data_IF_872719830127
#
_entry.id   IF_872719830127
#
_cell.length_a   1.000
_cell.length_b   1.000
_cell.length_c   1.000
_cell.angle_alpha   90.00
_cell.angle_beta   90.00
_cell.angle_gamma   90.00
#
_symmetry.space_group_name_H-M   'P 1'
#
loop_
_entity.id
_entity.type
_entity.pdbx_description
1 polymer ?
#
# COMPACT_ATOMS: atom_id res chain seq x y z
N UNK A 1 -1.06 -8.52 -5.61
CA UNK A 1 -1.92 -7.74 -4.90
C UNK A 1 -1.59 -7.70 -3.28
N UNK A 2 -0.70 -6.63 -3.12
CA UNK A 2 -0.35 -6.33 -1.82
C UNK A 2 -1.54 -5.71 -0.81
N UNK A 3 -1.68 -6.25 0.30
CA UNK A 3 -2.96 -5.75 1.39
C UNK A 3 -2.76 -4.92 2.56
N UNK A 4 -2.84 -4.05 3.32
CA UNK A 4 -2.71 -3.04 3.92
C UNK A 4 -3.92 -2.86 4.77
N UNK A 5 -4.27 -3.37 5.91
CA UNK A 5 -5.12 -2.80 7.36
C UNK A 5 -4.78 -1.96 8.25
N UNK A 6 -5.36 -1.08 8.37
CA UNK A 6 -5.18 -0.27 9.85
C UNK A 6 -6.02 -0.38 10.75
N UNK A 7 -5.61 -0.60 12.05
CA UNK A 7 -6.54 -0.85 12.97
C UNK A 7 -6.49 -0.01 14.46
N UNK A 8 -7.82 0.91 14.85
CA UNK A 8 -7.55 1.17 15.99
C UNK A 8 -8.91 -0.14 17.14
N UNK A 9 -9.02 0.69 18.18
CA UNK A 9 -10.59 0.62 18.38
C UNK A 9 -11.73 0.35 17.91
N UNK A 10 -11.87 1.88 17.86
CA UNK A 10 -13.62 1.88 17.37
C UNK A 10 -13.63 1.81 15.59
N UNK A 11 -12.92 1.98 14.85
CA UNK A 11 -12.49 2.42 13.55
C UNK A 11 -13.26 3.29 13.14
N UNK A 12 -13.39 4.73 13.60
CA UNK A 12 -14.51 5.93 13.25
C UNK A 12 -13.33 7.09 12.83
N UNK A 13 -12.02 7.17 14.38
CA UNK A 13 -10.77 8.28 14.21
C UNK A 13 -9.82 7.73 13.34
N UNK A 14 -8.45 6.96 14.10
CA UNK A 14 -7.51 6.94 13.58
C UNK A 14 -7.14 5.72 12.21
N UNK A 15 -7.86 4.79 12.48
CA UNK A 15 -7.67 3.56 11.03
C UNK A 15 -8.16 4.56 10.32
N UNK A 16 -9.80 4.67 10.22
CA UNK A 16 -9.94 5.46 8.99
C UNK A 16 -9.09 6.67 7.98
N UNK A 17 -8.54 7.26 9.14
CA UNK A 17 -7.93 8.34 8.57
C UNK A 17 -6.91 7.68 8.39
N UNK A 18 -6.23 6.61 8.46
CA UNK A 18 -5.11 6.36 7.85
C UNK A 18 -5.20 5.34 6.54
N UNK A 19 -6.20 4.97 6.48
CA UNK A 19 -6.89 4.23 5.48
C UNK A 19 -7.21 5.64 4.04
N UNK A 20 -7.48 6.75 3.97
CA UNK A 20 -7.67 7.67 3.45
C UNK A 20 -6.69 8.59 3.00
N UNK A 21 -5.53 8.47 4.28
CA UNK A 21 -4.38 9.04 3.49
C UNK A 21 -3.30 7.84 3.02
N UNK A 22 -3.33 6.90 3.46
CA UNK A 22 -2.88 5.74 2.48
C UNK A 22 -3.18 5.54 0.81
N UNK A 23 -4.78 5.65 0.80
CA UNK A 23 -5.44 5.53 -0.37
C UNK A 23 -5.18 6.48 -1.42
N UNK A 24 -5.47 7.95 -1.33
CA UNK A 24 -4.62 8.93 -1.46
C UNK A 24 -3.21 8.56 -1.84
N UNK A 25 -2.31 8.65 -0.80
CA UNK A 25 -1.07 8.30 -1.21
C UNK A 25 -0.75 7.14 -2.31
N UNK A 26 -1.34 6.18 -2.37
CA UNK A 26 -1.24 5.11 -3.40
C UNK A 26 -2.24 5.28 -4.81
N UNK A 27 -2.87 6.21 -4.99
CA UNK A 27 -3.93 6.69 -5.94
C UNK A 27 -2.54 7.53 -6.76
N UNK A 28 -1.87 8.60 -6.15
CA UNK A 28 -1.05 9.11 -6.38
C UNK A 28 0.45 8.68 -7.26
N UNK A 29 0.24 7.80 -6.84
CA UNK A 29 1.64 6.92 -6.97
C UNK A 29 1.45 6.02 -8.18
N UNK A 30 0.03 6.26 -8.76
CA UNK A 30 -0.54 4.82 -9.62
C UNK A 30 -0.18 3.78 -9.55
N UNK A 31 -0.35 3.13 -7.69
CA UNK A 31 -0.05 1.78 -7.36
C UNK A 31 -1.42 1.01 -6.90
N UNK A 32 -2.72 1.90 -7.52
CA UNK A 32 -4.32 1.30 -7.19
C UNK A 32 -4.14 0.08 -7.43
N UNK A 33 -4.00 -0.65 -8.67
CA UNK A 33 -3.49 -1.87 -9.64
C UNK A 33 -3.03 -3.27 -8.40
N UNK A 34 -1.86 -2.48 -7.74
CA UNK A 34 -1.20 -3.58 -7.11
C UNK A 34 -1.63 -3.82 -5.63
N UNK A 35 -2.15 -2.31 -4.87
CA UNK A 35 -1.90 -2.05 -3.30
C UNK A 35 -3.99 -2.16 -2.87
N UNK A 36 -4.19 -2.19 -2.14
CA UNK A 36 -5.59 -2.23 -1.38
C UNK A 36 -5.16 -1.43 0.17
N UNK A 37 -5.86 -1.06 0.44
CA UNK A 37 -5.81 -0.45 1.63
C UNK A 37 -7.61 -0.44 2.77
N UNK A 38 -7.38 -1.19 3.70
CA UNK A 38 -8.76 -1.17 4.25
C UNK A 38 -8.48 -0.94 6.10
N UNK A 39 -9.41 -1.11 6.92
CA UNK A 39 -9.80 -0.45 7.84
C UNK A 39 -10.73 -1.41 8.66
N UNK A 40 -9.85 -1.51 10.29
CA UNK A 40 -11.23 -1.81 10.91
C UNK A 40 -10.38 -1.33 12.13
N UNK A 41 -11.57 -2.04 13.26
CA UNK A 41 -11.89 -1.85 14.71
C UNK A 41 -11.45 -3.10 15.84
N UNK A 42 -10.63 -3.45 17.00
CA UNK A 42 -10.38 -4.01 17.75
C UNK A 42 -12.11 -4.29 18.37
N UNK A 43 -12.72 -3.44 18.40
CA UNK A 43 -14.10 -3.62 18.97
C UNK A 43 -15.40 -3.20 18.11
N UNK A 44 -16.38 -3.93 18.44
CA UNK A 44 -17.62 -3.44 17.78
C UNK A 44 -18.50 -2.64 18.42
N UNK A 45 -17.94 -1.33 18.76
CA UNK A 45 -18.75 -0.58 18.98
C UNK A 45 -19.68 0.71 18.10
N UNK A 46 -18.88 0.86 17.11
CA UNK A 46 -19.14 1.53 15.87
C UNK A 46 -19.97 0.41 14.62
N UNK A 47 -19.76 -0.56 14.68
CA UNK A 47 -20.03 -1.26 13.42
C UNK A 47 -20.98 -0.27 12.58
N UNK A 48 -20.58 -0.22 11.11
CA UNK A 48 -22.01 0.37 10.32
C UNK A 48 -21.71 1.97 10.29
N UNK A 49 -21.08 2.48 11.61
CA UNK A 49 -21.21 3.73 11.76
C UNK A 49 -20.01 4.51 11.13
N UNK A 50 -20.42 5.95 9.74
CA UNK A 50 -19.20 6.92 9.60
C UNK A 50 -18.38 7.19 10.35
N UNK A 51 -17.28 7.16 9.69
CA UNK A 51 -16.24 7.92 10.51
C UNK A 51 -16.47 9.46 11.11
N UNK A 52 -15.86 9.58 12.73
CA UNK A 52 -16.00 10.46 13.08
C UNK A 52 -15.67 11.90 12.54
N UNK A 53 -17.08 12.89 12.38
CA UNK A 53 -17.04 14.18 11.91
C UNK A 53 -16.08 14.99 12.18
N UNK A 54 -15.47 15.07 13.31
CA UNK A 54 -13.87 15.45 13.36
C UNK A 54 -12.82 15.29 12.70
N UNK A 55 -12.74 14.16 12.66
CA UNK A 55 -11.86 13.17 11.81
C UNK A 55 -12.02 13.74 10.70
N UNK A 56 -13.38 13.48 9.80
CA UNK A 56 -13.91 13.84 8.45
C UNK A 56 -13.43 15.62 8.07
N UNK A 57 -13.36 16.22 9.07
CA UNK A 57 -13.22 17.33 8.72
C UNK A 57 -11.86 17.87 8.71
N UNK A 58 -11.18 17.37 9.76
CA UNK A 58 -9.73 17.88 9.62
C UNK A 58 -8.83 16.96 8.14
N UNK A 59 -9.36 15.83 8.27
CA UNK A 59 -8.58 15.17 6.86
C UNK A 59 -9.34 15.84 5.78
N UNK A 60 -10.69 16.41 5.16
CA UNK A 60 -10.94 16.70 4.19
C UNK A 60 -10.19 18.45 4.06
N UNK A 61 -9.59 19.28 4.87
CA UNK A 61 -8.98 20.22 5.02
C UNK A 61 -7.41 19.84 4.19
N UNK A 62 -6.73 18.83 4.45
CA UNK A 62 -5.76 18.36 3.59
C UNK A 62 -6.54 17.53 2.03
N UNK A 63 -7.46 17.28 2.05
CA UNK A 63 -7.48 16.64 0.63
C UNK A 63 -7.61 14.98 0.69
N UNK A 64 -8.34 14.92 2.00
CA UNK A 64 -8.38 13.58 2.32
C UNK A 64 -10.00 13.05 2.46
N UNK A 65 -10.60 11.97 1.87
CA UNK A 65 -11.93 11.72 1.61
C UNK A 65 -11.89 10.35 2.36
N UNK A 66 -12.83 10.63 3.57
CA UNK A 66 -13.61 9.78 4.26
C UNK A 66 -15.02 9.19 4.20
N UNK A 67 -15.70 9.98 3.41
CA UNK A 67 -17.31 9.63 3.24
C UNK A 67 -17.81 8.55 2.93
N UNK A 68 -17.11 7.89 2.03
CA UNK A 68 -17.39 6.35 1.58
C UNK A 68 -17.34 5.45 3.07
N UNK A 69 -16.23 5.54 3.89
CA UNK A 69 -15.96 4.60 4.72
C UNK A 69 -16.95 5.00 5.93
N UNK A 70 -17.64 2.92 6.45
CA UNK A 70 -17.81 2.41 7.24
C UNK A 70 -17.27 1.69 8.22
N UNK A 71 -17.21 1.81 9.64
CA UNK A 71 -16.58 1.27 10.91
C UNK A 71 -16.86 -0.29 10.99
N UNK A 72 -15.68 -0.98 10.63
CA UNK A 72 -16.12 -2.49 10.70
C UNK A 72 -15.54 -3.44 12.06
N UNK A 73 -15.32 -4.47 12.50
CA UNK A 73 -14.77 -4.99 13.48
C UNK A 73 -13.67 -6.05 12.78
N UNK A 74 -12.51 -5.86 13.07
CA UNK A 74 -11.73 -7.23 12.31
C UNK A 74 -12.12 -8.51 12.63
N UNK A 75 -11.84 -9.54 11.76
CA UNK A 75 -12.30 -10.71 11.83
C UNK A 75 -10.90 -11.69 11.55
N UNK A 76 -11.31 -13.02 11.31
CA UNK A 76 -10.07 -13.61 11.47
C UNK A 76 -10.00 -14.14 10.46
N UNK A 77 -10.69 -14.19 9.00
CA UNK A 77 -10.30 -13.56 8.15
C UNK A 77 -9.15 -12.92 7.22
N UNK A 78 -9.50 -11.72 8.12
CA UNK A 78 -8.26 -10.69 7.95
C UNK A 78 -6.59 -10.79 8.28
N UNK A 79 -6.36 -11.40 9.17
CA UNK A 79 -5.36 -12.40 9.12
C UNK A 79 -5.11 -13.55 8.05
N UNK A 80 -5.75 -13.76 7.83
CA UNK A 80 -5.39 -14.72 6.52
C UNK A 80 -5.47 -13.29 4.86
N UNK A 81 -6.32 -12.73 4.69
CA UNK A 81 -5.95 -12.16 3.56
C UNK A 81 -5.08 -11.39 3.07
N UNK A 82 -4.75 -10.46 4.39
CA UNK A 82 -3.72 -9.38 4.12
C UNK A 82 -2.44 -9.62 4.43
N UNK A 83 -1.82 -8.79 4.10
CA UNK A 83 -0.06 -8.81 4.54
C UNK A 83 -0.23 -8.41 5.11
N UNK A 84 -0.34 -7.12 5.62
CA UNK A 84 0.12 -6.22 6.67
C UNK A 84 -0.92 -5.39 7.15
N UNK A 85 -0.87 -6.34 9.21
CA UNK A 85 -2.01 -5.25 9.82
C UNK A 85 -1.08 -3.79 10.87
N UNK A 86 -1.98 -2.94 10.37
CA UNK A 86 -1.27 -2.18 11.40
C UNK A 86 -2.07 -1.41 12.56
N UNK A 87 -1.52 -1.56 13.93
CA UNK A 87 -1.92 -1.16 15.03
C UNK A 87 -1.60 0.24 15.23
N UNK A 88 -2.43 1.15 16.04
CA UNK A 88 -2.53 2.74 16.25
C UNK A 88 -1.36 2.97 16.90
N UNK A 89 -1.68 1.59 18.66
CA UNK A 89 -1.08 1.57 20.09
C UNK A 89 -0.35 0.45 20.33
N UNK A 90 -0.12 0.37 21.36
CA UNK A 90 0.03 -1.01 22.43
C UNK A 90 -0.85 -1.82 22.69
N UNK A 91 -2.05 -0.93 22.99
CA UNK A 91 -3.13 -1.41 23.17
C UNK A 91 -4.10 -2.39 22.09
N UNK A 92 -3.82 -1.77 21.38
CA UNK A 92 -4.38 -2.01 19.71
C UNK A 92 -3.81 -3.15 19.50
N UNK A 93 -2.36 -3.32 19.52
CA UNK A 93 -1.57 -4.73 19.51
C UNK A 93 -1.33 -5.58 20.25
N UNK A 94 -1.78 -5.32 21.20
CA UNK A 94 -1.77 -6.49 22.24
C UNK A 94 -3.34 -7.26 21.68
N UNK A 95 -4.32 -6.88 21.85
CA UNK A 95 -5.14 -7.29 21.29
C UNK A 95 -5.39 -8.22 20.07
N UNK A 96 -4.46 -7.73 18.89
CA UNK A 96 -4.19 -7.95 17.69
C UNK A 96 -3.43 -9.00 18.13
N UNK A 97 -2.54 -9.41 18.47
CA UNK A 97 -1.43 -10.28 19.03
C UNK A 97 -2.27 -11.69 19.63
N UNK A 98 -3.20 -11.16 20.82
CA UNK A 98 -3.61 -12.14 21.41
C UNK A 98 -4.91 -13.09 20.35
N UNK A 99 -5.42 -12.56 19.26
CA UNK A 99 -6.36 -12.96 18.38
C UNK A 99 -5.17 -13.92 16.94
N UNK A 100 -4.05 -13.46 16.50
CA UNK A 100 -3.47 -13.78 15.39
C UNK A 100 -2.55 -14.95 15.69
N UNK A 101 -3.45 -15.81 14.65
CA UNK A 101 -2.84 -17.07 14.62
C UNK A 101 -1.06 -16.94 14.40
N UNK A 102 -0.36 -17.91 15.12
CA UNK A 102 0.86 -17.55 15.37
C UNK A 102 2.01 -17.38 14.32
N UNK A 103 1.44 -18.49 13.17
CA UNK A 103 2.16 -18.43 11.92
C UNK A 103 1.81 -16.91 11.16
N UNK A 104 0.70 -15.97 11.69
CA UNK A 104 0.64 -14.75 10.61
C UNK A 104 0.77 -13.43 11.49
N UNK A 105 1.68 -13.84 12.46
CA UNK A 105 1.59 -12.79 13.42
C UNK A 105 2.71 -11.67 13.05
N UNK A 106 3.72 -11.93 12.13
CA UNK A 106 5.21 -11.39 11.07
C UNK A 106 4.18 -10.18 10.57
N UNK A 107 2.63 -10.68 10.42
CA UNK A 107 1.55 -9.51 9.63
C UNK A 107 1.27 -8.27 10.69
N UNK A 108 1.72 -8.27 11.51
CA UNK A 108 0.85 -7.74 12.63
C UNK A 108 2.19 -6.93 13.39
N UNK A 109 2.06 -5.31 12.95
CA UNK A 109 3.20 -4.21 13.24
C UNK A 109 2.27 -3.36 13.95
N UNK A 110 3.34 -2.26 14.74
CA UNK A 110 2.67 -0.77 15.16
C UNK A 110 2.89 -0.05 13.72
N UNK A 111 1.76 0.87 13.34
CA UNK A 111 2.18 2.01 12.83
C UNK A 111 3.37 2.59 12.77
N UNK A 112 3.76 2.92 14.21
CA UNK A 112 4.62 3.84 14.81
C UNK A 112 6.32 3.34 13.72
N UNK A 113 6.40 1.79 13.68
CA UNK A 113 7.43 1.09 12.83
C UNK A 113 7.68 1.98 11.63
N UNK A 114 7.08 2.52 11.03
CA UNK A 114 7.03 3.50 9.20
C UNK A 114 7.19 4.78 9.55
N UNK A 115 7.41 5.47 10.90
CA UNK A 115 7.56 6.56 11.01
C UNK A 115 9.20 7.03 10.69
N UNK A 116 9.01 8.02 9.97
CA UNK A 116 10.05 8.73 8.89
C UNK A 116 10.52 9.94 9.49
N UNK A 117 9.95 10.72 10.32
CA UNK A 117 10.55 11.97 10.86
C UNK A 117 9.89 12.43 12.99
N UNK A 118 8.97 11.12 13.07
CA UNK A 118 8.78 11.60 14.34
C UNK A 118 9.07 10.58 15.44
N UNK A 119 9.58 11.27 16.76
CA UNK A 119 9.82 10.06 17.47
C UNK A 119 8.93 9.64 17.85
N UNK A 120 7.59 9.50 17.92
CA UNK A 120 6.59 8.78 18.59
C UNK A 120 6.69 7.49 18.84
N UNK A 121 6.03 6.99 19.63
CA UNK A 121 6.20 5.05 19.18
C UNK A 121 4.22 4.79 19.36
N UNK A 122 3.29 5.58 19.06
CA UNK A 122 2.36 5.11 18.84
C UNK A 122 1.61 6.73 18.22
N UNK A 123 -0.03 6.19 17.53
CA UNK A 123 -0.50 7.39 17.39
C UNK A 123 -1.51 7.17 18.14
N UNK A 124 -1.97 8.51 19.16
CA UNK A 124 -2.77 8.95 20.00
C UNK A 124 -4.09 8.56 19.85
N UNK A 125 -5.00 8.59 21.06
CA UNK A 125 -6.45 8.56 20.36
C UNK A 125 -6.37 10.06 20.68
N UNK A 126 -7.60 10.85 19.20
CA UNK A 126 -7.76 12.03 19.47
C UNK A 126 -9.25 12.53 20.00
N UNK A 127 -10.26 10.93 20.42
CA UNK A 127 -11.45 10.82 20.62
C UNK A 127 -11.57 12.02 21.93
N UNK A 128 -11.18 12.23 22.74
CA UNK A 128 -11.15 13.36 23.83
C UNK A 128 -9.72 14.01 24.17
N UNK A 129 -9.50 14.69 22.90
CA UNK A 129 -8.21 15.77 22.32
C UNK A 129 -9.35 16.95 21.83
N UNK A 130 -8.90 17.68 21.84
CA UNK A 130 -9.77 19.18 20.92
C UNK A 130 -9.18 18.78 19.70
N UNK A 131 -8.63 20.00 18.30
CA UNK A 131 -8.41 20.17 17.30
C UNK A 131 -7.09 19.16 16.94
N UNK A 132 -5.99 20.22 17.82
CA UNK A 132 -5.05 19.69 18.07
C UNK A 132 -4.39 17.93 18.05
N UNK A 133 -5.54 17.22 18.66
CA UNK A 133 -5.03 15.68 18.63
C UNK A 133 -5.57 15.43 17.55
N UNK A 134 -6.72 15.62 16.42
CA UNK A 134 -6.28 15.57 14.89
C UNK A 134 -5.94 15.62 14.10
N UNK A 135 -4.88 17.29 14.21
CA UNK A 135 -3.69 17.20 13.72
C UNK A 135 -2.76 16.67 13.72
N UNK A 136 -2.35 16.29 14.98
CA UNK A 136 -1.45 15.28 15.60
C UNK A 136 -1.39 13.93 14.79
N UNK A 137 -2.74 13.72 14.49
CA UNK A 137 -3.11 11.96 13.93
C UNK A 137 -2.83 12.27 12.59
N UNK A 138 -3.16 13.23 12.07
CA UNK A 138 -2.90 13.30 10.61
C UNK A 138 -1.43 13.40 10.38
N UNK A 139 -0.62 14.68 11.02
CA UNK A 139 0.99 14.45 10.85
C UNK A 139 1.91 13.09 10.92
N UNK A 140 1.30 12.43 11.89
CA UNK A 140 1.52 10.81 12.02
C UNK A 140 1.42 9.85 11.09
N UNK A 141 0.15 10.19 10.65
CA UNK A 141 -0.31 9.22 9.71
C UNK A 141 0.39 9.59 8.08
N UNK A 142 0.29 10.42 8.02
CA UNK A 142 1.06 10.81 6.75
C UNK A 142 2.44 10.75 6.57
N UNK A 143 3.22 10.89 7.69
CA UNK A 143 4.67 10.61 8.36
C UNK A 143 4.75 9.13 8.12
N UNK A 144 3.96 7.88 8.64
CA UNK A 144 3.61 6.38 8.36
C UNK A 144 3.29 5.77 6.85
N UNK A 145 2.55 6.92 6.49
CA UNK A 145 1.86 6.68 4.67
C UNK A 145 3.22 6.58 4.23
N UNK A 146 4.55 8.11 4.48
CA UNK A 146 5.93 7.83 3.57
C UNK A 146 6.50 6.79 3.60
N UNK A 147 6.56 6.30 5.27
CA UNK A 147 7.10 4.99 5.26
C UNK A 147 6.86 3.58 4.35
N UNK A 148 5.71 3.67 4.34
CA UNK A 148 5.19 2.25 4.18
C UNK A 148 5.07 2.30 2.39
N UNK A 149 4.94 3.45 1.82
CA UNK A 149 5.30 3.42 0.45
C UNK A 149 6.89 2.90 0.09
N UNK A 150 7.81 3.34 0.74
CA UNK A 150 9.05 3.06 0.64
C UNK A 150 9.28 1.54 0.99
N UNK A 151 8.52 1.15 2.43
CA UNK A 151 8.42 -0.51 2.51
C UNK A 151 7.31 -1.34 1.73
N UNK A 152 7.15 -0.78 0.47
CA UNK A 152 6.31 -1.54 -0.57
C UNK A 152 7.46 -1.98 -1.60
N UNK A 153 8.86 -1.40 -1.52
CA UNK A 153 10.17 -1.29 -2.53
C UNK A 153 11.24 -2.37 -1.83
N UNK A 154 10.69 -2.96 -0.30
CA UNK A 154 11.27 -3.86 0.09
C UNK A 154 11.85 -5.02 -0.81
N UNK A 155 12.75 -6.09 -0.61
CA UNK A 155 12.85 -7.51 -1.12
C UNK A 155 11.40 -8.52 -1.15
N UNK A 156 10.70 -8.37 0.27
CA UNK A 156 10.15 -9.09 0.98
C UNK A 156 8.49 -8.65 0.39
N UNK A 157 8.91 -7.66 0.25
CA UNK A 157 7.40 -7.39 -0.09
C UNK A 157 7.33 -7.10 -1.48
N UNK A 158 7.99 -6.58 -2.17
CA UNK A 158 8.31 -7.47 -3.96
C UNK A 158 7.87 -8.29 -3.80
N UNK A 159 8.92 -9.16 -3.36
CA UNK A 159 8.61 -10.95 -3.75
C UNK A 159 7.19 -11.67 -3.50
N UNK A 160 6.39 -10.53 -2.64
CA UNK A 160 4.67 -10.74 -2.54
C UNK A 160 4.32 -10.21 -3.25
N UNK A 161 4.54 -9.39 -3.67
CA UNK A 161 3.35 -8.43 -4.54
C UNK A 161 3.52 -8.41 -6.21
N UNK A 162 5.22 -8.61 -6.58
CA UNK A 162 5.18 -9.00 -7.84
C UNK A 162 6.20 -10.44 -7.98
N UNK A 163 5.47 -11.66 -7.85
CA UNK A 163 6.17 -13.21 -7.43
C UNK A 163 6.86 -13.64 -8.47
N UNK A 164 6.11 -13.00 -9.74
CA UNK A 164 6.35 -12.88 -11.41
C UNK A 164 8.07 -12.33 -11.72
N UNK A 165 8.12 -11.24 -11.01
CA UNK A 165 9.61 -10.61 -11.31
C UNK A 165 10.55 -10.55 -9.80
N UNK A 166 11.67 -10.75 -11.02
CA UNK A 166 12.91 -11.17 -10.54
C UNK A 166 13.56 -9.69 -9.81
N UNK A 167 14.10 -9.75 -8.99
CA UNK A 167 14.60 -8.58 -7.95
C UNK A 167 15.98 -8.56 -8.14
N UNK A 168 16.60 -8.03 -9.25
CA UNK A 168 18.37 -8.09 -9.27
C UNK A 168 18.92 -6.75 -8.22
N UNK A 169 19.97 -7.60 -8.33
CA UNK A 169 20.74 -6.27 -6.99
C UNK A 169 22.26 -5.56 -7.99
N UNK A 170 22.62 -6.13 -8.68
CA UNK A 170 23.20 -5.68 -9.66
C UNK A 170 23.24 -5.42 -11.04
N UNK A 171 22.09 -4.59 -11.53
CA UNK A 171 21.82 -3.50 -11.52
C UNK A 171 20.81 -3.47 -10.43
N UNK A 172 20.29 -2.29 -9.38
CA UNK A 172 18.64 -3.05 -8.77
C UNK A 172 18.00 -2.78 -9.62
N UNK A 173 16.95 -3.74 -9.82
CA UNK A 173 16.23 -3.51 -10.92
C UNK A 173 14.76 -4.86 -10.84
N UNK A 174 13.86 -4.61 -11.08
CA UNK A 174 13.06 -5.88 -11.64
C UNK A 174 13.02 -5.93 -12.97
N UNK A 175 12.88 -7.91 -13.45
CA UNK A 175 13.13 -8.17 -14.49
C UNK A 175 11.88 -9.17 -14.62
N UNK A 176 11.32 -9.24 -15.83
CA UNK A 176 10.59 -10.40 -15.75
C UNK A 176 10.76 -10.53 -17.62
N UNK A 177 10.60 -11.72 -17.66
CA UNK A 177 10.40 -12.72 -19.16
C UNK A 177 8.91 -12.88 -19.51
N UNK A 178 8.64 -12.46 -20.89
CA UNK A 178 7.09 -13.19 -20.97
C UNK A 178 7.17 -13.77 -22.40
N UNK A 179 6.45 -15.00 -22.81
CA UNK A 179 6.27 -15.61 -23.84
C UNK A 179 5.33 -15.75 -24.56
N UNK A 180 4.88 -15.48 -26.27
CA UNK A 180 4.23 -15.40 -26.55
C UNK A 180 3.92 -16.83 -27.24
N UNK A 181 2.65 -16.78 -28.19
CA UNK A 181 2.33 -17.82 -29.43
C UNK A 181 3.21 -17.58 -30.34
N UNK A 182 3.94 -15.98 -30.95
CA UNK A 182 4.09 -15.81 -32.51
C UNK A 182 4.89 -14.12 -31.88
N UNK A 183 5.20 -13.94 -32.84
CA UNK A 183 6.31 -12.51 -32.86
C UNK A 183 4.71 -11.35 -32.98
N UNK A 184 3.89 -11.54 -33.64
CA UNK A 184 3.32 -10.55 -33.33
C UNK A 184 2.29 -9.89 -32.42
N UNK A 185 2.18 -10.92 -31.48
CA UNK A 185 1.61 -11.25 -30.37
C UNK A 185 2.29 -10.27 -29.54
N UNK A 186 3.91 -10.78 -29.60
CA UNK A 186 4.64 -10.32 -28.37
C UNK A 186 4.95 -8.51 -28.96
N UNK A 187 4.78 -8.43 -30.27
CA UNK A 187 4.74 -6.93 -30.34
C UNK A 187 3.64 -5.97 -30.05
N UNK A 188 2.51 -6.73 -30.25
CA UNK A 188 1.21 -6.38 -29.91
C UNK A 188 1.50 -5.97 -28.34
N UNK A 189 1.71 -6.74 -27.34
CA UNK A 189 1.81 -6.53 -25.69
C UNK A 189 3.35 -5.38 -25.75
N UNK A 190 4.05 -5.21 -26.47
CA UNK A 190 5.48 -4.58 -26.49
C UNK A 190 4.38 -3.01 -26.94
N UNK A 191 3.47 -2.84 -27.79
CA UNK A 191 2.84 -1.50 -28.16
C UNK A 191 2.26 -1.26 -26.67
N UNK A 192 1.82 -2.48 -25.69
CA UNK A 192 0.40 -1.75 -24.82
C UNK A 192 1.26 -1.34 -23.94
N UNK A 193 1.93 -1.87 -23.79
CA UNK A 193 3.12 -1.34 -22.19
C UNK A 193 3.63 0.05 -23.11
N UNK A 194 4.29 0.04 -23.78
CA UNK A 194 4.46 1.14 -24.79
C UNK A 194 3.95 2.62 -24.57
N UNK A 195 2.42 2.06 -24.54
CA UNK A 195 1.41 3.30 -24.25
C UNK A 195 1.24 3.17 -22.57
N UNK A 196 1.62 2.47 -22.25
CA UNK A 196 1.16 2.57 -20.18
C UNK A 196 2.87 3.44 -20.04
N UNK A 197 3.79 2.76 -20.47
CA UNK A 197 4.95 3.72 -20.21
C UNK A 197 5.46 5.35 -20.44
N UNK A 198 4.49 5.61 -21.03
CA UNK A 198 4.46 6.99 -22.63
C UNK A 198 3.51 8.14 -20.88
N UNK A 199 2.76 7.28 -20.43
CA UNK A 199 1.52 7.79 -19.37
C UNK A 199 1.95 8.32 -18.40
N UNK A 200 3.24 7.28 -17.98
CA UNK A 200 3.37 7.35 -16.57
C UNK A 200 4.74 7.86 -16.75
N UNK A 201 5.62 8.41 -17.40
CA UNK A 201 6.55 9.05 -18.48
C UNK A 201 8.03 8.00 -17.36
N UNK A 202 7.94 7.18 -17.62
CA UNK A 202 8.79 6.00 -17.14
C UNK A 202 8.96 4.74 -17.97
N UNK A 203 10.10 4.32 -18.75
CA UNK A 203 9.99 3.55 -19.49
C UNK A 203 11.10 2.34 -19.05
N UNK A 204 10.45 1.00 -19.57
CA UNK A 204 11.33 -0.18 -19.87
C UNK A 204 12.49 0.00 -20.44
N UNK A 205 13.61 -0.77 -19.95
CA UNK A 205 14.41 -1.42 -20.86
C UNK A 205 13.81 -3.18 -21.46
N UNK A 206 14.02 -2.96 -22.69
CA UNK A 206 12.67 -3.99 -23.53
C UNK A 206 13.91 -4.95 -24.89
N UNK A 207 14.00 -6.01 -24.36
CA UNK A 207 14.41 -7.40 -25.43
C UNK A 207 13.50 -7.90 -25.50
N UNK A 208 13.51 -8.18 -27.52
CA UNK A 208 12.73 -8.91 -27.99
C UNK A 208 13.84 -9.85 -28.39
N UNK A 209 12.99 -11.26 -28.55
CA UNK A 209 13.77 -12.18 -29.70
C UNK A 209 12.49 -13.09 -29.91
N UNK A 210 11.97 -12.80 -31.35
CA UNK A 210 10.92 -13.45 -31.79
C UNK A 210 9.67 -13.54 -31.03
N UNK A 211 9.08 -14.70 -30.05
CA UNK A 211 8.12 -14.43 -29.44
C UNK A 211 8.74 -14.52 -27.78
N UNK A 212 9.71 -13.90 -27.83
CA UNK A 212 10.16 -13.83 -26.02
C UNK A 212 10.15 -12.22 -25.96
N UNK A 213 10.04 -11.54 -25.26
CA UNK A 213 10.20 -10.38 -23.85
C UNK A 213 10.72 -10.55 -23.02
N UNK A 214 11.69 -9.57 -22.44
CA UNK A 214 12.01 -9.53 -21.55
C UNK A 214 11.60 -7.88 -21.09
N UNK A 215 11.49 -7.50 -19.92
CA UNK A 215 11.14 -6.12 -19.58
C UNK A 215 11.80 -5.88 -17.98
N UNK A 216 12.79 -4.75 -17.91
CA UNK A 216 13.77 -4.74 -16.93
C UNK A 216 13.44 -2.94 -16.22
N UNK A 217 13.13 -2.87 -15.32
CA UNK A 217 12.54 -1.72 -14.65
C UNK A 217 13.65 -1.45 -13.89
N UNK A 218 14.18 0.17 -13.99
CA UNK A 218 14.56 0.75 -12.99
C UNK A 218 14.64 2.00 -12.88
N UNK A 219 15.23 2.98 -12.17
CA UNK A 219 14.87 4.33 -12.23
C UNK A 219 16.72 4.68 -11.99
N UNK A 220 17.04 5.08 -13.38
CA UNK A 220 18.16 5.51 -13.38
C UNK A 220 18.75 6.77 -12.41
N UNK A 221 18.32 7.79 -12.31
CA UNK A 221 18.70 9.07 -11.45
C UNK A 221 18.43 8.14 -9.68
N UNK A 222 17.59 7.50 -9.88
CA UNK A 222 17.74 6.83 -8.40
C UNK A 222 18.62 5.74 -7.85
N UNK A 223 19.22 5.42 -8.97
CA UNK A 223 20.09 4.33 -8.89
C UNK A 223 19.84 3.02 -8.89
N UNK A 224 17.87 2.63 -8.50
CA UNK A 224 17.82 1.67 -7.77
C UNK A 224 15.98 1.68 -8.52
N UNK A 225 15.66 1.33 -7.41
CA UNK A 225 14.40 0.79 -7.64
C UNK A 225 13.44 1.85 -6.66
N UNK A 226 12.24 2.71 -7.53
CA UNK A 226 11.51 3.56 -7.17
C UNK A 226 9.73 3.24 -7.20
N UNK A 227 9.06 3.78 -6.70
CA UNK A 227 7.37 3.88 -6.62
C UNK A 227 7.04 3.97 -8.63
N UNK A 228 7.84 4.22 -9.08
CA UNK A 228 7.52 4.35 -10.70
C UNK A 228 8.24 3.01 -11.52
N UNK A 229 8.20 2.43 -10.83
CA UNK A 229 9.15 0.83 -11.33
C UNK A 229 7.73 0.07 -10.95
N UNK A 230 7.35 0.48 -9.53
CA UNK A 230 6.37 -0.61 -9.29
C UNK A 230 4.84 -0.42 -9.67
N UNK A 231 4.73 1.15 -10.14
CA UNK A 231 3.60 1.29 -10.78
C UNK A 231 3.85 0.31 -12.21
N UNK A 232 5.01 0.92 -13.27
CA UNK A 232 4.90 0.37 -14.41
C UNK A 232 4.73 -1.58 -14.25
N UNK A 233 5.51 -1.90 -12.95
CA UNK A 233 5.35 -3.30 -13.03
C UNK A 233 3.96 -3.64 -13.07
N UNK A 234 3.17 -3.38 -12.38
CA UNK A 234 1.47 -3.43 -12.56
C UNK A 234 0.89 -3.30 -13.95
N UNK A 235 0.99 -2.15 -14.13
CA UNK A 235 0.31 -1.50 -15.55
C UNK A 235 0.90 -2.77 -16.86
N UNK A 236 2.27 -2.97 -16.71
CA UNK A 236 2.67 -4.14 -17.59
C UNK A 236 1.77 -5.38 -17.25
N UNK A 237 1.59 -6.12 -16.35
CA UNK A 237 0.80 -7.10 -15.62
C UNK A 237 -0.89 -6.95 -16.19
N UNK A 238 -1.34 -5.91 -15.81
CA UNK A 238 -2.57 -5.36 -16.57
C UNK A 238 -2.54 -5.54 -18.27
N UNK A 239 -1.78 -4.72 -19.38
CA UNK A 239 -1.28 -4.81 -20.16
C UNK A 239 -1.07 -6.52 -21.05
N UNK A 240 -1.10 -7.34 -20.12
CA UNK A 240 -1.38 -9.18 -20.88
C UNK A 240 -2.53 -9.05 -20.88
N UNK A 241 -3.60 -8.55 -20.77
CA UNK A 241 -4.71 -9.33 -21.07
C UNK A 241 -5.12 -10.36 -20.00
N UNK A 242 -6.25 -10.71 -20.37
CA UNK A 242 -7.32 -11.69 -19.44
C UNK A 242 -6.75 -13.02 -20.27
#
# INVERSE_FOLDING_TARGET
MYKILFVCMGNICRSPTAQAVMQNFVDKAHLSPGVRVDSAGTHAYHVGAPPDGRSQRHASLRGYSMSSLQARQISFSDFEQVDLILAMDWDNLALLQALCPPAMMRKVRRMAEFFQNHPDTVVPDPYEGGPAGFEKVLDLVEDACQGLLQHLLTPEALARNLPEWRVLSEPCALQREFEFSNFLDAMAFVQRVAVQAEAQQHHPEIWNVYHRVRMTLTTHDANGLTLKDLALAYAIHEALGP
#
